data_IF_906986822529
#
_entry.id   IF_906986822529
#
_cell.length_a   1.000
_cell.length_b   1.000
_cell.length_c   1.000
_cell.angle_alpha   90.00
_cell.angle_beta   90.00
_cell.angle_gamma   90.00
#
_symmetry.space_group_name_H-M   'P 1'
#
loop_
_entity.id
_entity.type
_entity.pdbx_description
1 polymer ?
#
# COMPACT_ATOMS: atom_id res chain seq x y z
N UNK A 1 -6.00 9.55 -6.45
CA UNK A 1 -5.09 10.05 -6.52
C UNK A 1 -4.25 8.68 -7.26
N UNK A 2 -3.42 9.06 -7.85
CA UNK A 2 -2.94 7.40 -8.83
C UNK A 2 -1.37 7.43 -8.58
N UNK A 3 -0.62 6.41 -9.70
CA UNK A 3 0.71 6.42 -9.44
C UNK A 3 1.28 7.66 -9.79
N UNK A 4 0.80 8.77 -10.14
CA UNK A 4 1.58 9.82 -10.81
C UNK A 4 1.65 10.68 -9.71
N UNK A 5 1.17 10.77 -8.41
CA UNK A 5 1.09 11.20 -7.16
C UNK A 5 2.84 10.86 -6.97
N UNK A 6 3.05 9.80 -7.09
CA UNK A 6 4.72 9.15 -6.83
C UNK A 6 5.45 9.98 -7.70
N UNK A 7 5.42 10.72 -8.81
CA UNK A 7 6.57 11.33 -9.82
C UNK A 7 6.67 12.76 -8.99
N UNK A 8 6.06 13.34 -8.09
CA UNK A 8 5.81 14.54 -7.16
C UNK A 8 6.23 14.89 -6.20
N UNK A 9 7.01 13.43 -5.64
CA UNK A 9 7.29 13.19 -4.19
C UNK A 9 9.02 13.89 -4.79
N UNK A 10 9.55 14.57 -3.95
CA UNK A 10 11.08 14.42 -3.66
C UNK A 10 12.00 13.22 -2.95
N UNK A 11 11.54 12.66 -2.43
CA UNK A 11 11.41 11.13 -1.77
C UNK A 11 10.53 10.48 -1.00
N UNK A 12 11.07 8.91 -0.82
CA UNK A 12 9.91 7.96 -0.55
C UNK A 12 10.24 7.68 1.16
N UNK A 13 10.65 8.83 1.84
CA UNK A 13 10.60 8.71 3.47
C UNK A 13 9.21 8.64 4.20
N UNK A 14 8.70 8.60 5.03
CA UNK A 14 7.53 8.79 5.47
C UNK A 14 6.89 10.46 5.65
N UNK A 15 5.22 10.06 5.01
CA UNK A 15 4.67 11.10 4.96
C UNK A 15 4.59 11.64 6.54
N UNK A 16 4.37 12.91 6.86
CA UNK A 16 3.70 13.70 8.23
C UNK A 16 2.30 13.74 7.80
N UNK A 17 1.54 13.64 8.64
CA UNK A 17 0.12 13.87 8.91
C UNK A 17 -0.06 15.16 8.26
N UNK A 18 0.37 15.72 8.16
CA UNK A 18 0.04 17.68 7.76
C UNK A 18 0.74 17.76 6.35
N UNK A 19 1.55 16.70 5.90
CA UNK A 19 2.07 16.76 4.58
C UNK A 19 0.56 16.74 3.14
N UNK A 20 0.52 17.69 1.90
CA UNK A 20 -0.33 18.09 1.67
C UNK A 20 -0.93 16.73 0.41
N UNK A 21 0.64 15.52 0.64
CA UNK A 21 0.17 14.72 -0.69
C UNK A 21 -0.03 13.83 0.44
N UNK A 22 -0.44 13.43 2.00
CA UNK A 22 -0.96 12.40 2.58
C UNK A 22 -1.94 11.86 2.65
N UNK A 23 -3.04 12.07 2.49
CA UNK A 23 -4.30 11.24 1.94
C UNK A 23 -4.47 11.00 0.30
N UNK A 24 -3.76 11.62 -0.27
CA UNK A 24 -3.53 11.20 -1.42
C UNK A 24 -2.72 9.48 -1.91
N UNK A 25 -1.84 9.22 -0.58
CA UNK A 25 -1.43 8.25 -0.87
C UNK A 25 -2.14 7.04 0.45
N UNK A 26 -3.05 7.39 1.51
CA UNK A 26 -3.51 6.67 2.52
C UNK A 26 -4.51 5.90 1.87
N UNK A 27 -5.39 6.59 0.57
CA UNK A 27 -6.67 6.03 0.16
C UNK A 27 -6.02 4.99 -0.70
N UNK A 28 -4.84 5.08 -1.85
CA UNK A 28 -4.62 4.15 -2.80
C UNK A 28 -3.88 2.88 -1.40
N UNK A 29 -3.12 3.25 -0.33
CA UNK A 29 -2.85 1.82 0.47
C UNK A 29 -3.98 1.75 1.41
N UNK A 30 -5.49 1.88 1.33
CA UNK A 30 -6.43 1.07 1.75
C UNK A 30 -7.21 0.37 0.88
N UNK A 31 -7.00 0.87 -0.54
CA UNK A 31 -7.72 0.22 -1.47
C UNK A 31 -6.77 -1.11 -1.96
N UNK A 32 -4.94 -0.93 -2.36
CA UNK A 32 -4.20 -1.86 -2.55
C UNK A 32 -4.03 -2.84 -1.21
N UNK A 33 -4.44 -2.89 -0.10
CA UNK A 33 -4.20 -3.33 1.14
C UNK A 33 -5.69 -4.43 1.13
N UNK A 34 -6.56 -4.17 0.24
CA UNK A 34 -7.81 -4.65 0.45
C UNK A 34 -7.85 -5.81 -0.74
N UNK A 35 -7.25 -4.76 -2.10
CA UNK A 35 -7.38 -5.69 -3.52
C UNK A 35 -6.14 -7.02 -3.07
N UNK A 36 -4.80 -7.12 -2.69
CA UNK A 36 -4.41 -7.99 -2.85
C UNK A 36 -4.65 -9.10 -1.46
N UNK A 37 -5.93 -8.51 -0.14
CA UNK A 37 -5.98 -10.04 1.02
C UNK A 37 -6.98 -10.36 0.23
N UNK A 38 -7.72 -10.06 -0.86
CA UNK A 38 -8.86 -10.25 -2.09
C UNK A 38 -8.15 -11.44 -2.58
N UNK A 39 -7.54 -11.28 -2.94
CA UNK A 39 -6.36 -11.99 -4.65
C UNK A 39 -5.41 -13.37 -3.60
N UNK A 40 -5.14 -12.71 -2.45
CA UNK A 40 -4.43 -13.80 -1.60
C UNK A 40 -5.78 -14.99 -1.41
N UNK A 41 -6.54 -14.38 -1.14
CA UNK A 41 -8.20 -15.36 -0.56
C UNK A 41 -8.30 -16.59 -1.58
N UNK A 42 -8.20 -15.63 -2.70
CA UNK A 42 -9.09 -16.01 -4.16
C UNK A 42 -7.72 -16.88 -4.13
N UNK A 43 -6.76 -17.18 -3.95
CA UNK A 43 -5.57 -17.88 -4.67
C UNK A 43 -5.01 -19.15 -3.08
N UNK A 44 -5.88 -18.45 -2.28
CA UNK A 44 -6.30 -20.03 -1.11
C UNK A 44 -7.07 -20.59 -1.76
N UNK A 45 -8.33 -20.44 -2.00
CA UNK A 45 -9.51 -21.55 -2.76
C UNK A 45 -9.04 -21.95 -4.28
N UNK A 46 -8.40 -21.21 -4.60
CA UNK A 46 -7.29 -22.35 -6.13
C UNK A 46 -6.89 -22.78 -5.89
N UNK A 47 -5.99 -23.16 -4.96
CA UNK A 47 -4.61 -23.74 -4.95
C UNK A 47 -3.31 -23.19 -5.34
N UNK A 48 -3.20 -21.88 -5.22
CA UNK A 48 -2.36 -20.84 -6.30
C UNK A 48 -1.54 -19.96 -4.94
N UNK A 49 -0.53 -20.32 -5.00
CA UNK A 49 0.60 -19.90 -4.02
C UNK A 49 0.86 -18.69 -4.52
N UNK A 50 0.65 -17.26 -3.86
CA UNK A 50 1.37 -16.08 -3.94
C UNK A 50 2.24 -15.13 -2.91
N UNK A 51 3.26 -15.66 -3.15
CA UNK A 51 4.46 -14.58 -2.44
C UNK A 51 4.92 -14.03 -2.21
N UNK A 52 4.70 -13.56 -3.85
CA UNK A 52 4.71 -11.76 -4.07
C UNK A 52 3.83 -10.87 -3.77
N UNK A 53 2.09 -11.59 -3.58
CA UNK A 53 1.46 -10.94 -3.10
C UNK A 53 1.34 -10.45 -1.50
N UNK A 54 1.67 -11.47 -0.99
CA UNK A 54 2.05 -11.52 0.74
C UNK A 54 3.73 -10.27 1.18
N UNK A 55 4.47 -10.66 0.43
CA UNK A 55 5.38 -9.61 0.33
C UNK A 55 5.02 -7.98 0.20
N UNK A 56 4.63 -8.25 -0.89
CA UNK A 56 3.61 -6.58 -1.27
C UNK A 56 2.40 -6.36 -0.11
N UNK A 57 1.78 -7.07 0.43
CA UNK A 57 0.76 -6.78 1.41
C UNK A 57 1.45 -5.98 2.46
N UNK A 58 2.57 -6.77 2.97
CA UNK A 58 3.70 -6.68 4.46
C UNK A 58 4.54 -4.78 4.14
N UNK A 59 4.40 -4.33 2.44
CA UNK A 59 5.44 -3.87 2.29
C UNK A 59 4.45 -2.63 2.03
N UNK A 60 3.53 -2.72 1.41
CA UNK A 60 2.56 -1.68 0.83
C UNK A 60 2.44 -0.28 1.23
N UNK A 61 2.60 -0.19 2.88
CA UNK A 61 2.06 1.04 3.76
C UNK A 61 3.21 2.11 3.79
N UNK A 62 4.32 1.15 4.32
CA UNK A 62 6.07 1.33 4.39
C UNK A 62 5.87 1.92 2.95
N UNK A 63 6.09 1.61 1.84
CA UNK A 63 6.41 1.88 0.99
C UNK A 63 5.82 3.15 -0.23
N UNK A 64 4.61 3.34 0.21
CA UNK A 64 3.92 4.51 -0.04
C UNK A 64 4.10 5.75 0.96
N UNK A 65 4.89 5.16 1.96
CA UNK A 65 5.37 6.26 2.97
C UNK A 65 4.47 6.74 3.99
N UNK A 66 3.25 5.88 3.88
CA UNK A 66 2.00 6.07 4.75
C UNK A 66 1.65 5.01 5.61
N UNK A 67 3.22 4.30 6.67
CA UNK A 67 3.07 3.35 7.43
C UNK A 67 1.73 3.50 8.30
N UNK A 68 1.27 2.25 8.78
CA UNK A 68 0.07 2.07 9.95
C UNK A 68 0.62 2.52 11.35
N UNK A 69 0.39 3.30 11.60
CA UNK A 69 1.01 3.31 13.42
C UNK A 69 0.47 2.18 14.11
N UNK A 70 1.39 1.69 14.70
CA UNK A 70 1.09 1.02 15.96
C UNK A 70 0.42 1.89 17.49
N UNK A 71 -0.21 1.30 17.46
CA UNK A 71 -1.32 2.00 18.47
C UNK A 71 -0.55 0.86 20.01
#
# INVERSE_FOLDING_TARGET
>A
SGPGAISVRDHLAELTPDHGLYDAFTHPRCLGEKDLSGAIGLGDVVGVDLPWAHVALQRLADGLGVPHKND
#
